data_IF_254456540555
#
_entry.id   IF_254456540555
#
_cell.length_a   1.000
_cell.length_b   1.000
_cell.length_c   1.000
_cell.angle_alpha   90.00
_cell.angle_beta   90.00
_cell.angle_gamma   90.00
#
_symmetry.space_group_name_H-M   'P 1'
#
loop_
_entity.id
_entity.type
_entity.pdbx_description
1 polymer ?
#
# COMPACT_ATOMS: atom_id res chain seq x y z
N UNK A 1 17.62 -0.58 6.50
CA UNK A 1 18.13 0.26 5.18
C UNK A 1 17.43 1.43 6.03
N UNK A 2 17.45 2.11 5.62
CA UNK A 2 16.87 4.12 5.53
C UNK A 2 15.30 3.70 5.16
N UNK A 3 14.70 4.44 5.87
CA UNK A 3 12.98 4.50 5.18
C UNK A 3 13.09 5.28 4.26
N UNK A 4 13.70 6.19 3.57
CA UNK A 4 13.76 7.01 1.89
C UNK A 4 14.75 5.39 0.89
N UNK A 5 15.18 4.91 1.63
CA UNK A 5 15.59 3.89 0.58
C UNK A 5 14.62 2.89 0.35
N UNK A 6 14.17 2.44 1.38
CA UNK A 6 12.59 1.73 1.34
C UNK A 6 11.77 2.20 0.07
N UNK A 7 11.86 3.37 0.46
CA UNK A 7 10.67 4.14 -0.17
C UNK A 7 10.70 4.15 -1.85
N UNK A 8 12.35 4.19 -2.15
CA UNK A 8 12.90 4.47 -3.04
C UNK A 8 12.49 3.30 -4.19
N UNK A 9 12.30 1.75 -3.93
CA UNK A 9 11.81 0.72 -4.05
C UNK A 9 10.25 0.97 -4.07
N UNK A 10 9.24 1.55 -3.43
CA UNK A 10 8.03 1.63 -3.67
C UNK A 10 8.00 2.07 -4.74
N UNK A 11 8.70 3.13 -4.67
CA UNK A 11 8.16 4.21 -5.98
C UNK A 11 8.40 3.95 -7.65
N UNK A 12 9.62 2.96 -7.05
CA UNK A 12 10.39 2.32 -8.62
C UNK A 12 9.17 1.25 -8.79
N UNK A 13 7.75 0.57 -7.69
CA UNK A 13 6.73 0.03 -8.18
C UNK A 13 5.43 0.35 -8.67
N UNK A 14 5.63 2.02 -8.80
CA UNK A 14 4.49 2.64 -9.01
C UNK A 14 4.86 3.74 -9.96
N UNK A 15 5.04 3.58 -11.23
CA UNK A 15 5.93 4.55 -11.91
C UNK A 15 5.44 5.70 -12.52
N UNK A 16 3.86 6.07 -12.13
CA UNK A 16 2.82 7.24 -12.45
C UNK A 16 3.38 8.48 -11.47
N UNK A 17 4.12 8.33 -10.02
CA UNK A 17 4.56 9.07 -9.55
C UNK A 17 3.56 9.29 -8.50
N UNK A 18 2.48 8.75 -8.66
CA UNK A 18 1.86 8.85 -7.59
C UNK A 18 2.28 8.80 -6.09
N UNK A 19 3.02 7.73 -6.07
CA UNK A 19 3.80 7.72 -3.83
C UNK A 19 4.77 8.31 -4.25
N UNK A 20 5.41 8.97 -5.24
CA UNK A 20 6.49 10.62 -5.38
C UNK A 20 5.46 11.50 -4.38
N UNK A 21 4.55 11.75 -4.88
CA UNK A 21 3.70 13.17 -4.23
C UNK A 21 2.71 12.71 -2.80
N UNK A 22 2.68 11.78 -2.63
CA UNK A 22 2.40 11.24 -1.24
C UNK A 22 3.66 11.35 -0.38
N UNK A 23 4.88 11.23 -0.40
CA UNK A 23 5.65 11.67 0.21
C UNK A 23 6.58 12.84 0.23
N UNK A 24 6.86 12.61 2.01
CA UNK A 24 7.35 13.70 2.17
C UNK A 24 9.23 13.88 2.36
N UNK A 25 10.09 13.38 1.83
CA UNK A 25 11.38 12.98 2.02
C UNK A 25 11.83 13.37 3.15
N UNK A 26 11.92 14.90 3.42
CA UNK A 26 12.52 15.46 4.39
C UNK A 26 12.20 15.10 5.69
N UNK A 27 10.75 15.40 5.62
CA UNK A 27 9.64 14.96 7.14
C UNK A 27 10.01 13.71 6.96
N UNK A 28 10.11 12.72 6.32
CA UNK A 28 9.99 11.07 6.80
C UNK A 28 8.47 10.83 7.10
N UNK A 29 7.48 11.61 6.17
CA UNK A 29 5.86 11.46 6.85
C UNK A 29 5.67 11.23 5.49
N UNK A 30 3.99 11.03 5.35
CA UNK A 30 2.78 10.87 4.85
C UNK A 30 2.40 12.11 4.42
N UNK A 31 2.66 12.54 3.03
CA UNK A 31 1.92 13.84 2.58
C UNK A 31 0.78 13.73 2.45
N UNK A 32 -0.70 14.06 3.36
CA UNK A 32 -2.64 13.74 2.90
C UNK A 32 -2.30 14.84 1.58
N UNK A 33 -3.30 14.20 1.18
CA UNK A 33 -4.38 15.27 0.26
C UNK A 33 -3.52 15.34 -1.12
N UNK A 34 -2.33 14.53 -1.72
CA UNK A 34 -1.95 14.70 -2.61
C UNK A 34 -1.69 13.39 -3.09
N UNK A 35 -1.77 12.93 -4.36
CA UNK A 35 -1.55 11.81 -5.38
C UNK A 35 -3.52 11.11 -5.28
N UNK A 36 -2.96 9.71 -5.45
CA UNK A 36 -4.35 8.92 -5.51
C UNK A 36 -4.40 8.09 -3.68
N UNK A 37 -5.44 7.56 -3.64
CA UNK A 37 -5.90 6.93 -2.75
C UNK A 37 -5.34 5.85 -1.86
N UNK A 38 -5.13 4.81 -3.36
CA UNK A 38 -3.81 4.06 -3.40
C UNK A 38 -2.44 3.97 -3.00
N UNK A 39 -2.10 4.74 -3.51
CA UNK A 39 -0.64 5.31 -3.51
C UNK A 39 0.02 6.47 -2.08
N UNK A 40 -1.61 6.49 -1.73
CA UNK A 40 -1.13 7.16 -0.20
C UNK A 40 -1.46 5.91 0.94
N UNK A 41 -2.10 5.45 0.54
CA UNK A 41 -2.41 3.95 1.52
C UNK A 41 -0.78 3.30 1.24
N UNK A 42 -0.68 2.62 0.20
CA UNK A 42 0.60 2.43 -0.35
C UNK A 42 2.00 2.86 0.98
N UNK A 43 1.84 3.96 0.45
CA UNK A 43 3.07 4.69 1.22
C UNK A 43 3.09 5.31 2.83
N UNK A 44 1.70 5.23 3.20
CA UNK A 44 0.88 5.11 4.72
C UNK A 44 2.09 3.72 5.78
N UNK A 45 1.20 2.82 4.80
CA UNK A 45 1.54 1.26 5.39
C UNK A 45 2.92 0.93 5.54
N UNK A 46 3.81 1.35 4.39
CA UNK A 46 5.63 1.49 4.49
C UNK A 46 5.69 2.31 5.53
N UNK A 47 5.56 3.26 5.70
CA UNK A 47 5.78 4.03 6.87
C UNK A 47 5.76 3.73 8.06
N UNK A 48 4.77 3.02 8.43
CA UNK A 48 4.04 2.68 9.69
C UNK A 48 4.77 1.54 10.07
N UNK A 49 4.92 0.56 8.72
CA UNK A 49 5.72 -0.74 9.10
C UNK A 49 7.38 -0.63 9.54
N UNK A 50 7.65 0.66 9.11
CA UNK A 50 9.32 0.48 9.33
C UNK A 50 9.85 0.62 10.58
N UNK A 51 11.11 -0.08 11.35
CA UNK A 51 11.44 -0.32 12.49
C UNK A 51 13.33 -0.12 11.87
N UNK A 52 13.42 1.14 12.54
CA UNK A 52 14.74 1.95 12.14
C UNK A 52 16.15 0.85 12.90
N UNK A 53 15.49 0.05 13.50
CA UNK A 53 16.41 -1.28 14.68
C UNK A 53 16.25 -2.23 14.04
N UNK A 54 15.64 -2.79 12.77
CA UNK A 54 15.66 -3.81 12.25
C UNK A 54 16.84 -3.87 11.43
N UNK A 55 17.03 -5.31 11.10
CA UNK A 55 17.68 -5.53 9.71
C UNK A 55 17.76 -4.50 8.69
N UNK A 56 17.86 -4.92 6.75
CA UNK A 56 17.41 -4.80 6.12
C UNK A 56 16.66 -5.65 5.57
N UNK A 57 16.66 -7.32 5.89
CA UNK A 57 16.01 -8.53 5.58
C UNK A 57 14.72 -8.25 5.95
N UNK A 58 14.73 -8.23 7.44
CA UNK A 58 13.18 -7.57 8.56
C UNK A 58 12.36 -6.97 7.92
N UNK A 59 13.10 -5.31 7.68
CA UNK A 59 12.38 -4.34 7.19
C UNK A 59 11.84 -4.60 5.91
N UNK A 60 12.47 -5.21 4.84
CA UNK A 60 11.67 -5.64 3.67
C UNK A 60 10.61 -6.87 3.49
N UNK A 61 10.97 -8.12 4.56
CA UNK A 61 9.80 -8.74 4.77
C UNK A 61 8.55 -8.29 5.74
N UNK A 62 8.65 -7.15 6.61
CA UNK A 62 7.79 -6.47 7.45
C UNK A 62 6.86 -5.67 6.21
N UNK A 63 7.52 -5.09 5.17
CA UNK A 63 7.02 -4.20 3.83
C UNK A 63 6.65 -5.39 3.24
N UNK A 64 6.82 -6.20 3.14
CA UNK A 64 6.49 -7.42 2.24
C UNK A 64 4.68 -7.78 2.70
N UNK A 65 5.05 -8.36 4.08
CA UNK A 65 4.08 -8.99 4.85
C UNK A 65 2.70 -7.61 5.26
N UNK A 66 2.85 -7.01 5.22
CA UNK A 66 1.61 -5.13 5.22
C UNK A 66 1.10 -5.30 3.58
N UNK A 67 2.14 -5.22 3.00
CA UNK A 67 1.59 -5.30 1.32
C UNK A 67 0.40 -6.53 0.76
N UNK A 68 1.30 -7.60 0.88
CA UNK A 68 0.24 -9.33 0.95
C UNK A 68 -0.83 -9.23 1.96
N UNK A 69 -0.84 -8.99 2.85
CA UNK A 69 -2.23 -8.58 4.03
C UNK A 69 -2.91 -7.61 3.30
N UNK A 70 -2.31 -6.53 3.00
CA UNK A 70 -3.46 -5.51 2.46
C UNK A 70 -4.09 -6.07 0.59
N UNK A 71 -3.71 -6.24 0.47
CA UNK A 71 -3.64 -7.94 -1.03
C UNK A 71 -4.82 -8.52 -0.90
N UNK A 72 -4.56 -9.13 0.23
CA UNK A 72 -5.60 -10.23 0.63
C UNK A 72 -6.83 -9.68 1.33
N UNK A 73 -6.76 -9.14 2.27
CA UNK A 73 -8.24 -7.79 2.11
C UNK A 73 -9.16 -7.73 1.13
N UNK A 74 -8.45 -6.76 0.25
CA UNK A 74 -8.59 -6.00 -1.06
C UNK A 74 -9.36 -7.43 -1.71
N UNK A 75 -8.66 -8.61 -1.63
CA UNK A 75 -9.19 -9.69 -2.23
C UNK A 75 -10.49 -10.37 -1.81
N UNK A 76 -10.53 -10.05 -0.78
CA UNK A 76 -11.47 -10.70 0.45
C UNK A 76 -12.87 -9.67 0.13
N UNK A 77 -12.42 -8.05 -0.07
CA UNK A 77 -13.67 -7.04 -0.31
C UNK A 77 -13.96 -7.64 -2.14
N UNK A 78 -13.55 -7.72 -2.86
CA UNK A 78 -13.91 -7.66 -4.33
C UNK A 78 -14.38 -9.28 -4.48
N UNK A 79 -13.96 -10.30 -3.73
CA UNK A 79 -14.68 -11.91 -3.86
C UNK A 79 -16.16 -11.20 -2.61
N UNK A 80 -16.57 -10.75 -2.06
CA UNK A 80 -17.82 -10.23 -1.42
C UNK A 80 -18.69 -9.17 -2.40
N UNK A 81 -18.16 -8.53 -3.12
CA UNK A 81 -18.84 -7.48 -4.25
C UNK A 81 -19.17 -8.46 -5.45
N UNK A 82 -18.15 -9.46 -5.72
CA UNK A 82 -18.65 -10.20 -6.97
C UNK A 82 -19.99 -11.36 -6.45
N UNK A 83 -20.08 -11.57 -5.42
CA UNK A 83 -20.67 -12.33 -5.04
C UNK A 83 -22.85 -11.96 -4.77
N UNK A 84 -22.28 -10.23 -4.30
CA UNK A 84 -23.35 -9.61 -4.23
C UNK A 84 -23.87 -9.40 -5.60
N UNK A 85 -22.94 -9.29 -6.65
CA UNK A 85 -23.59 -9.19 -7.98
C UNK A 85 -23.71 -10.26 -8.57
N UNK A 86 -23.34 -11.42 -8.66
CA UNK A 86 -23.91 -12.42 -9.25
C UNK A 86 -25.25 -12.87 -8.69
N UNK A 87 -25.89 -12.37 -7.00
CA UNK A 87 -27.08 -12.84 -6.36
C UNK A 87 -27.66 -11.78 -6.96
N UNK A 88 -27.48 -10.07 -7.56
CA UNK A 88 -28.35 -9.60 -7.79
C UNK A 88 -29.03 -9.96 -9.67
N UNK A 89 -27.84 -10.19 -10.25
CA UNK A 89 -28.45 -10.58 -11.54
C UNK A 89 -29.49 -12.03 -11.77
N UNK A 90 -29.35 -13.22 -10.93
CA UNK A 90 -30.40 -14.03 -10.42
C UNK A 90 -31.59 -13.93 -10.23
N UNK A 91 -31.80 -12.58 -9.36
CA UNK A 91 -32.62 -11.87 -8.96
C UNK A 91 -33.76 -11.11 -9.56
N UNK A 92 -33.05 -10.51 -10.43
CA UNK A 92 -33.72 -9.59 -11.30
C UNK A 92 -33.91 -9.76 -13.06
N UNK A 93 -34.58 -11.56 -13.02
CA UNK A 93 -34.59 -12.43 -14.22
C UNK A 93 -36.03 -12.90 -13.93
#
# INVERSE_FOLDING_TARGET
>A
MKLNELMEVVHAGYPDGMTRMCWDEKGQQVRGDQGDTLAAFVVAEIADTYDGRATTGEQLDDALDALRWAATELGAVITALERRKDAYAKTGQ
#
